data_IF_274832914688
#
_entry.id   IF_274832914688
#
_cell.length_a   1.000
_cell.length_b   1.000
_cell.length_c   1.000
_cell.angle_alpha   90.00
_cell.angle_beta   90.00
_cell.angle_gamma   90.00
#
_symmetry.space_group_name_H-M   'P 1'
#
loop_
_entity.id
_entity.type
_entity.pdbx_description
1 polymer ?
#
# COMPACT_ATOMS: atom_id res chain seq x y z
N UNK A 1 9.83 -5.57 5.21
CA UNK A 1 9.50 -4.27 5.28
C UNK A 1 8.56 -4.08 6.63
N UNK A 2 7.66 -5.32 6.90
CA UNK A 2 7.32 -5.40 8.35
C UNK A 2 8.21 -5.79 9.34
N UNK A 3 9.10 -6.69 8.60
CA UNK A 3 10.35 -6.57 10.33
C UNK A 3 11.43 -4.85 10.96
N UNK A 4 11.08 -4.36 9.81
CA UNK A 4 12.03 -2.88 10.03
C UNK A 4 10.81 -1.68 10.44
N UNK A 5 9.60 -2.27 9.69
CA UNK A 5 8.26 -1.00 10.67
C UNK A 5 8.11 -1.53 12.05
N UNK A 6 8.48 -2.98 12.06
CA UNK A 6 8.39 -3.56 13.49
C UNK A 6 9.38 -3.34 14.93
N UNK A 7 10.54 -2.89 14.03
CA UNK A 7 11.74 -2.53 15.02
C UNK A 7 11.50 -1.15 15.32
N UNK A 8 11.23 0.08 14.58
CA UNK A 8 11.19 1.24 14.41
C UNK A 8 10.08 2.05 14.89
N UNK A 9 9.20 1.48 14.91
CA UNK A 9 7.16 1.97 15.18
C UNK A 9 6.72 0.73 15.88
N UNK A 10 7.30 0.24 16.58
CA UNK A 10 6.49 -1.16 17.14
C UNK A 10 5.35 -0.30 17.73
N UNK A 11 5.71 0.33 18.39
CA UNK A 11 4.43 0.97 19.03
C UNK A 11 3.00 1.45 19.05
N UNK A 12 3.59 2.33 17.20
CA UNK A 12 2.64 2.67 16.57
C UNK A 12 1.37 1.55 15.95
N UNK A 13 2.00 0.85 15.47
CA UNK A 13 1.57 -0.43 14.53
C UNK A 13 1.16 -1.68 15.68
N UNK A 14 1.22 -1.89 17.12
CA UNK A 14 0.42 -2.47 17.96
C UNK A 14 -0.72 -2.65 18.31
N UNK A 15 -1.74 -3.85 17.25
CA UNK A 15 -3.05 -4.15 16.99
C UNK A 15 -3.08 -3.80 15.81
N UNK A 16 -1.93 -3.62 14.88
CA UNK A 16 -2.32 -3.56 13.20
C UNK A 16 -2.70 -5.01 12.42
N UNK A 17 -1.28 -6.19 13.08
CA UNK A 17 -1.10 -7.21 12.60
C UNK A 17 -2.29 -8.67 12.59
N UNK A 18 -4.01 -7.57 12.52
CA UNK A 18 -5.23 -8.64 11.49
C UNK A 18 -5.52 -7.57 11.16
N UNK A 19 -5.20 -6.21 10.72
CA UNK A 19 -6.23 -5.39 10.06
C UNK A 19 -5.42 -5.55 8.27
N UNK A 20 -3.89 -5.77 8.35
CA UNK A 20 -3.38 -5.75 6.64
C UNK A 20 -3.56 -7.13 6.61
N UNK A 21 -4.33 -7.81 6.04
CA UNK A 21 -4.24 -9.30 5.04
C UNK A 21 -2.51 -9.01 4.86
N UNK A 22 -1.45 -9.51 5.37
CA UNK A 22 -0.11 -9.55 4.68
C UNK A 22 0.13 -9.91 3.36
N UNK A 23 -0.49 -9.00 2.46
CA UNK A 23 0.18 -9.23 0.72
C UNK A 23 1.36 -9.24 0.17
N UNK A 24 2.48 -9.11 1.27
CA UNK A 24 3.25 -9.52 0.87
C UNK A 24 4.55 -10.56 1.15
N UNK A 25 3.52 -11.50 1.46
CA UNK A 25 3.84 -12.95 1.95
C UNK A 25 3.33 -13.64 0.97
N UNK A 26 2.89 -13.00 -0.16
CA UNK A 26 2.56 -14.17 -1.68
C UNK A 26 3.86 -13.81 -2.81
N UNK A 27 4.76 -14.68 -1.91
CA UNK A 27 6.59 -14.76 -2.26
C UNK A 27 6.36 -15.30 -3.66
N UNK A 28 5.37 -15.62 -4.58
CA UNK A 28 5.25 -16.21 -5.80
C UNK A 28 4.30 -15.38 -6.55
N UNK A 29 5.21 -14.60 -7.67
CA UNK A 29 4.27 -13.87 -8.22
C UNK A 29 3.37 -14.26 -9.40
N UNK A 30 3.62 -16.22 -9.33
CA UNK A 30 2.85 -16.76 -10.31
C UNK A 30 1.51 -17.14 -9.48
N UNK A 31 1.23 -17.32 -7.77
CA UNK A 31 0.38 -17.71 -6.95
C UNK A 31 -0.95 -16.75 -6.34
N UNK A 32 0.06 -15.82 -6.61
CA UNK A 32 -1.26 -14.35 -6.09
C UNK A 32 -2.29 -14.56 -6.51
N UNK A 33 -2.72 -15.14 -8.22
CA UNK A 33 -3.94 -14.39 -8.55
C UNK A 33 -4.65 -15.59 -8.74
N UNK A 34 -4.09 -17.04 -8.87
CA UNK A 34 -4.92 -18.22 -8.51
C UNK A 34 -5.38 -18.30 -7.18
N UNK A 35 -4.39 -17.40 -5.90
CA UNK A 35 -5.25 -17.65 -4.51
C UNK A 35 -6.49 -16.82 -4.67
N UNK A 36 -5.75 -15.43 -5.18
CA UNK A 36 -6.90 -14.34 -5.09
C UNK A 36 -8.36 -14.62 -5.88
N UNK A 37 -8.35 -15.29 -6.90
CA UNK A 37 -9.07 -16.14 -8.07
C UNK A 37 -9.92 -17.36 -6.73
N UNK A 38 -9.36 -17.96 -6.16
CA UNK A 38 -10.03 -18.75 -5.18
C UNK A 38 -10.41 -17.91 -4.11
N UNK A 39 -9.94 -17.15 -3.58
CA UNK A 39 -10.76 -16.14 -2.56
C UNK A 39 -11.74 -16.17 -3.00
N UNK A 40 -12.09 -14.87 -4.06
CA UNK A 40 -13.46 -14.59 -4.80
C UNK A 40 -14.46 -15.62 -5.02
N UNK A 41 -13.47 -16.83 -5.33
CA UNK A 41 -14.92 -17.95 -5.74
C UNK A 41 -15.39 -18.24 -4.30
N UNK A 42 -14.20 -18.36 -3.45
CA UNK A 42 -15.00 -19.31 -2.23
C UNK A 42 -15.71 -18.29 -1.43
N UNK A 43 -15.88 -17.19 -1.42
CA UNK A 43 -16.71 -16.05 -1.73
C UNK A 43 -18.31 -16.01 -2.43
N UNK A 44 -18.38 -16.63 -2.93
CA UNK A 44 -19.47 -17.25 -4.05
C UNK A 44 -19.14 -15.98 -4.94
N UNK A 45 -18.65 -15.43 -5.69
CA UNK A 45 -17.98 -14.46 -6.69
C UNK A 45 -17.67 -15.24 -8.06
N UNK A 46 -18.54 -14.79 -9.00
CA UNK A 46 -17.79 -15.80 -10.28
C UNK A 46 -16.69 -14.66 -10.67
N UNK A 47 -15.41 -15.23 -10.96
CA UNK A 47 -14.22 -14.32 -11.54
C UNK A 47 -14.28 -14.34 -13.10
N UNK A 48 -14.06 -13.34 -13.54
CA UNK A 48 -14.56 -13.32 -14.83
C UNK A 48 -12.67 -13.43 -15.74
N UNK A 49 -12.56 -12.46 -14.63
CA UNK A 49 -10.61 -11.39 -15.03
C UNK A 49 -10.09 -10.62 -13.64
N UNK A 50 -9.28 -11.26 -13.54
CA UNK A 50 -8.30 -11.17 -12.26
C UNK A 50 -6.58 -10.77 -13.14
N UNK A 51 -6.67 -9.50 -12.51
CA UNK A 51 -4.84 -9.74 -13.56
C UNK A 51 -4.23 -8.39 -12.35
N UNK A 52 -2.76 -8.71 -11.84
CA UNK A 52 -1.81 -8.33 -11.56
C UNK A 52 -1.29 -7.29 -12.64
N UNK A 53 -1.50 -6.17 -12.28
CA UNK A 53 -1.13 -4.83 -13.05
C UNK A 53 0.21 -4.04 -12.32
N UNK A 54 1.43 -3.78 -13.25
CA UNK A 54 2.71 -3.35 -12.47
C UNK A 54 2.53 -2.03 -13.18
N UNK A 55 2.31 -1.14 -12.83
CA UNK A 55 2.10 0.33 -13.28
C UNK A 55 3.18 1.14 -12.48
N UNK A 56 3.85 1.70 -13.28
CA UNK A 56 4.97 2.99 -12.67
C UNK A 56 4.00 4.41 -13.20
N UNK A 57 3.92 5.51 -11.75
CA UNK A 57 3.46 6.21 -12.31
C UNK A 57 4.63 7.85 -11.81
N UNK A 58 4.20 8.67 -12.48
CA UNK A 58 5.54 9.34 -12.82
C UNK A 58 5.15 11.16 -11.64
N UNK A 59 5.04 11.19 -10.62
CA UNK A 59 4.87 12.63 -9.65
C UNK A 59 5.60 13.67 -9.88
N UNK A 60 5.33 14.69 -10.71
CA UNK A 60 6.31 15.90 -10.91
C UNK A 60 6.75 16.56 -9.56
N UNK A 61 5.59 16.61 -8.79
CA UNK A 61 5.42 16.75 -7.21
C UNK A 61 5.52 16.05 -6.23
N UNK A 62 6.58 15.65 -5.77
CA UNK A 62 6.58 15.03 -4.14
C UNK A 62 5.50 15.28 -3.29
N UNK A 63 5.91 16.38 -2.48
CA UNK A 63 4.25 16.78 -2.02
C UNK A 63 3.22 16.24 -1.80
N UNK A 64 2.41 16.53 -3.18
CA UNK A 64 1.17 15.86 -3.52
C UNK A 64 1.52 14.40 -2.83
N UNK A 65 2.69 13.25 -3.10
CA UNK A 65 2.14 12.08 -2.61
C UNK A 65 2.59 12.37 -1.47
N UNK A 66 3.32 13.16 -0.79
CA UNK A 66 2.97 13.15 0.93
C UNK A 66 1.90 13.34 1.37
N UNK A 67 1.22 14.63 0.87
CA UNK A 67 0.00 14.91 1.08
C UNK A 67 -1.40 13.62 1.24
N UNK A 68 -1.36 12.87 0.20
CA UNK A 68 -2.31 11.58 -0.24
C UNK A 68 -1.89 10.88 0.50
N UNK A 69 -0.46 10.57 1.04
CA UNK A 69 0.20 9.44 2.12
C UNK A 69 -0.48 9.72 3.49
N UNK A 70 -0.50 10.77 3.90
CA UNK A 70 -0.99 11.71 5.32
C UNK A 70 -2.15 11.78 5.33
N UNK A 71 -2.87 11.66 4.20
CA UNK A 71 -4.49 11.73 4.10
C UNK A 71 -5.25 10.13 4.43
N UNK A 72 -4.42 9.11 3.90
CA UNK A 72 -4.73 7.51 3.58
C UNK A 72 -4.52 7.58 5.00
N UNK A 73 -4.41 8.13 6.05
CA UNK A 73 -3.89 7.28 7.63
C UNK A 73 -4.84 7.74 7.94
N UNK A 74 -5.82 6.17 8.09
CA UNK A 74 -7.04 6.48 8.86
C UNK A 74 -6.93 7.06 10.48
N UNK A 75 -5.99 7.20 11.15
CA UNK A 75 -5.72 8.07 12.59
C UNK A 75 -5.60 9.32 12.54
N UNK A 76 -5.27 9.67 11.14
CA UNK A 76 -4.70 11.11 11.05
C UNK A 76 -5.47 12.47 11.75
N UNK A 77 -7.12 11.67 12.45
CA UNK A 77 -7.63 12.72 13.05
C UNK A 77 -7.59 12.78 14.70
N UNK A 78 -6.32 11.99 14.80
CA UNK A 78 -6.01 11.45 16.34
C UNK A 78 -4.74 12.66 16.55
N UNK A 79 -4.47 13.31 15.71
CA UNK A 79 -2.61 13.55 15.79
C UNK A 79 -2.94 14.85 15.78
N UNK A 80 -1.87 15.67 16.40
CA UNK A 80 -1.72 17.21 16.10
C UNK A 80 -0.81 17.62 15.08
N UNK A 81 -1.18 18.21 14.55
CA UNK A 81 -0.25 19.32 14.05
C UNK A 81 1.34 19.28 13.89
N UNK A 82 1.96 19.07 15.27
CA UNK A 82 3.15 18.69 14.62
C UNK A 82 3.08 17.14 14.44
N UNK A 83 2.68 16.58 15.17
CA UNK A 83 2.80 15.21 14.72
C UNK A 83 2.74 14.78 13.31
N UNK A 84 1.69 15.37 12.73
CA UNK A 84 1.61 15.07 11.20
C UNK A 84 2.47 15.57 10.35
N UNK A 85 3.14 16.37 10.77
CA UNK A 85 4.65 17.05 10.02
C UNK A 85 5.84 16.10 10.33
N UNK A 86 5.66 15.50 11.34
CA UNK A 86 6.78 14.47 11.58
C UNK A 86 6.16 13.18 11.02
N UNK A 87 4.82 12.50 10.59
CA UNK A 87 4.84 11.67 9.78
C UNK A 87 4.98 11.95 8.40
N UNK A 88 4.84 13.12 7.99
CA UNK A 88 5.19 13.77 6.79
C UNK A 88 6.49 13.71 6.37
N UNK A 89 7.24 13.60 7.13
CA UNK A 89 8.39 13.89 7.04
C UNK A 89 9.60 12.11 7.29
N UNK A 90 8.97 11.63 8.04
CA UNK A 90 9.20 10.05 8.06
C UNK A 90 8.75 9.42 6.76
N UNK A 91 7.32 10.18 6.03
CA UNK A 91 6.91 9.01 4.61
C UNK A 91 8.34 9.92 3.57
N UNK A 92 8.50 11.35 3.74
CA UNK A 92 9.12 11.51 2.85
C UNK A 92 10.43 10.61 2.62
N UNK A 93 11.71 10.07 3.30
CA UNK A 93 12.58 9.59 4.11
C UNK A 93 12.08 7.79 3.41
N UNK A 94 11.32 7.30 3.86
CA UNK A 94 10.66 6.15 3.15
C UNK A 94 10.33 6.10 1.66
N UNK A 95 9.42 6.99 1.33
CA UNK A 95 9.58 7.01 -0.19
C UNK A 95 10.70 6.99 -0.86
N UNK A 96 11.54 7.94 -0.60
CA UNK A 96 13.03 8.66 -1.68
C UNK A 96 13.75 7.48 -1.65
N UNK A 97 14.23 6.63 -0.67
CA UNK A 97 14.71 5.60 -0.26
C UNK A 97 14.23 4.30 -0.68
N UNK A 98 12.93 3.97 -0.95
CA UNK A 98 12.26 3.21 -1.88
C UNK A 98 12.60 3.21 -3.13
N UNK A 99 12.00 4.51 -3.62
CA UNK A 99 12.16 5.09 -5.09
C UNK A 99 14.10 5.69 -5.65
N UNK A 100 15.04 4.68 -4.57
CA UNK A 100 16.24 5.05 -5.12
C UNK A 100 16.81 6.67 -5.40
N UNK A 101 15.57 7.70 -4.98
CA UNK A 101 16.21 9.01 -5.18
C UNK A 101 16.71 9.87 -3.99
N UNK A 102 16.94 10.70 -4.43
CA UNK A 102 17.87 11.89 -3.22
C UNK A 102 16.52 12.22 -2.18
N UNK A 103 16.45 12.10 -0.77
CA UNK A 103 15.94 13.09 0.00
C UNK A 103 15.00 14.22 -0.48
N UNK A 104 15.71 14.95 -1.01
CA UNK A 104 15.65 16.12 -1.47
C UNK A 104 15.02 16.68 -3.06
N UNK A 105 14.77 15.45 -3.59
CA UNK A 105 14.25 15.33 -4.63
C UNK A 105 12.65 16.04 -5.01
N UNK A 106 12.75 16.48 -5.88
CA UNK A 106 11.27 17.13 -5.87
C UNK A 106 10.52 16.12 -6.58
N UNK A 107 10.62 15.40 -7.35
CA UNK A 107 10.02 14.24 -8.19
C UNK A 107 9.82 12.73 -8.15
N UNK A 108 8.96 11.87 -8.02
CA UNK A 108 8.91 10.40 -7.62
C UNK A 108 8.64 9.89 -9.33
N UNK A 109 9.40 8.95 -9.09
CA UNK A 109 8.70 7.51 -10.06
C UNK A 109 8.37 6.47 -9.36
N UNK A 110 7.14 6.17 -9.12
CA UNK A 110 6.57 5.33 -7.95
C UNK A 110 5.88 4.24 -8.61
N UNK A 111 6.32 2.47 -8.64
CA UNK A 111 5.67 1.48 -9.18
C UNK A 111 4.57 1.07 -8.27
N UNK A 112 3.67 0.61 -8.69
CA UNK A 112 2.39 0.30 -8.25
C UNK A 112 1.79 -0.91 -8.36
N UNK A 113 1.74 -1.95 -7.86
CA UNK A 113 0.66 -3.33 -7.90
C UNK A 113 -0.74 -2.88 -7.84
N UNK A 114 -1.28 -3.54 -8.73
CA UNK A 114 -3.00 -3.16 -8.51
C UNK A 114 -3.29 -4.12 -9.16
N UNK A 115 -4.09 -4.90 -8.22
CA UNK A 115 -5.30 -5.93 -8.39
C UNK A 115 -6.27 -5.20 -9.44
N UNK A 116 -6.33 -5.69 -10.55
CA UNK A 116 -7.76 -5.08 -11.71
C UNK A 116 -8.41 -7.06 -11.00
N UNK A 117 -9.75 -6.49 -11.18
CA UNK A 117 -10.76 -7.39 -10.99
C UNK A 117 -12.20 -7.83 -11.39
N UNK A 118 -12.36 -8.49 -12.48
CA UNK A 118 -14.41 -8.13 -13.25
C UNK A 118 -14.65 -9.75 -12.41
N UNK A 119 -15.87 -9.80 -11.37
CA UNK A 119 -16.26 -10.33 -11.02
C UNK A 119 -18.22 -10.40 -11.47
N UNK A 120 -18.81 -11.41 -11.42
CA UNK A 120 -19.67 -11.12 -11.60
C UNK A 120 -20.52 -12.01 -10.27
N UNK A 121 -21.59 -11.23 -9.73
CA UNK A 121 -22.38 -11.28 -8.37
C UNK A 121 -23.14 -12.45 -8.41
N UNK A 122 -23.22 -13.42 -7.54
CA UNK A 122 -23.85 -14.80 -7.56
C UNK A 122 -25.20 -14.04 -7.73
N UNK A 123 -25.80 -14.70 -8.69
CA UNK A 123 -27.37 -15.18 -8.94
C UNK A 123 -28.05 -15.49 -7.78
N UNK A 124 -28.95 -14.65 -6.90
CA UNK A 124 -29.72 -14.88 -6.11
C UNK A 124 -30.50 -15.95 -6.84
#
# INVERSE_FOLDING_TARGET
>A
MLNWLKETNGKLFEGFEHIVADWTSYEEKVDGENKFTKLMQESGLKVKTLQILNRNFFYEDIEVVLDLWLSANIFLHRLTEPMKMELREENRKIMTEFAGVPLNSKSLMKEYEIVYGVVDKPRS
#
